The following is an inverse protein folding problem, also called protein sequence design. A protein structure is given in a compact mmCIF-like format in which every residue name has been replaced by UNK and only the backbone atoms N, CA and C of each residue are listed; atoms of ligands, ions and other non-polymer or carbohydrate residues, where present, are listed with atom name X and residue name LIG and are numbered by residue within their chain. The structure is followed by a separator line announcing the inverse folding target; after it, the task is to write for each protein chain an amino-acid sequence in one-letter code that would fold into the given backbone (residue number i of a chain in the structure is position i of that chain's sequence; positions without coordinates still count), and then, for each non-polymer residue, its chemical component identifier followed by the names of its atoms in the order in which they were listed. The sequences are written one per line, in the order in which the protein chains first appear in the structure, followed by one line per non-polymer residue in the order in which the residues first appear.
data_IF_763696595828
#
_entry.id   IF_763696595828
#
_cell.length_a   1.000
_cell.length_b   1.000
_cell.length_c   1.000
_cell.angle_alpha   90.00
_cell.angle_beta   90.00
_cell.angle_gamma   90.00
#
_symmetry.space_group_name_H-M   'P 1'
#
loop_
_entity.id
_entity.type
_entity.pdbx_description
1 polymer ?
#
# COMPACT_ATOMS: atom_id res chain seq x y z
N UNK A 1 -26.61 6.33 27.48
CA UNK A 1 -27.04 7.24 28.33
C UNK A 1 -25.67 8.20 27.91
N UNK A 2 -26.08 9.70 28.10
CA UNK A 2 -25.11 10.73 27.62
C UNK A 2 -24.05 10.57 28.59
N UNK A 3 -22.79 10.08 28.23
CA UNK A 3 -21.37 11.15 28.83
C UNK A 3 -21.34 12.02 29.29
N UNK A 4 -21.87 12.28 30.89
CA UNK A 4 -21.32 14.02 31.20
C UNK A 4 -19.91 13.54 31.24
N UNK A 5 -19.20 14.82 31.15
CA UNK A 5 -17.65 15.44 31.01
C UNK A 5 -17.69 15.67 32.38
N UNK A 6 -16.86 15.00 33.19
CA UNK A 6 -16.46 15.09 34.92
C UNK A 6 -14.84 15.66 35.15
N UNK A 7 -14.81 16.30 34.12
CA UNK A 7 -12.97 16.72 33.67
C UNK A 7 -13.24 17.87 35.01
N UNK A 8 -13.63 18.74 34.76
CA UNK A 8 -13.94 20.08 36.00
C UNK A 8 -13.99 19.96 37.31
N UNK A 9 -14.46 18.53 37.92
CA UNK A 9 -14.70 17.94 38.89
C UNK A 9 -13.53 17.31 39.37
N UNK A 10 -12.81 17.10 38.75
CA UNK A 10 -11.99 16.02 38.98
C UNK A 10 -10.63 17.01 39.08
N UNK A 11 -10.50 18.02 38.10
CA UNK A 11 -9.19 18.95 38.52
C UNK A 11 -9.43 19.71 39.56
N UNK A 12 -10.75 19.96 40.24
CA UNK A 12 -10.72 20.81 41.50
C UNK A 12 -10.87 19.79 42.51
N UNK A 13 -11.25 18.83 42.62
CA UNK A 13 -10.41 17.38 43.39
C UNK A 13 -8.89 17.85 43.94
N UNK A 14 -8.41 17.59 42.44
CA UNK A 14 -6.78 17.07 42.51
C UNK A 14 -6.32 18.58 43.06
N UNK A 15 -6.58 19.95 42.93
CA UNK A 15 -6.03 21.00 43.67
C UNK A 15 -6.36 20.90 45.08
N UNK A 16 -7.93 20.69 45.43
CA UNK A 16 -8.05 20.69 47.03
C UNK A 16 -7.12 19.98 47.40
N UNK A 17 -6.60 18.14 46.62
CA UNK A 17 -5.52 17.56 47.66
C UNK A 17 -4.39 17.74 47.48
N UNK A 18 -3.74 18.61 46.47
CA UNK A 18 -2.69 19.43 46.17
C UNK A 18 -2.69 20.30 47.29
N UNK A 19 -3.20 21.17 47.72
CA UNK A 19 -3.64 21.74 48.87
C UNK A 19 -3.61 21.23 50.25
N UNK A 20 -3.93 20.37 50.47
CA UNK A 20 -3.57 19.30 51.51
C UNK A 20 -2.24 19.07 51.45
N UNK A 21 -1.50 18.84 50.72
CA UNK A 21 -0.23 18.24 51.21
C UNK A 21 1.16 19.78 51.39
N UNK A 22 1.72 19.20 52.45
CA UNK A 22 2.92 20.32 52.94
C UNK A 22 3.33 20.14 51.90
N UNK A 23 4.13 21.94 51.86
CA UNK A 23 4.82 22.38 50.42
C UNK A 23 6.21 21.73 49.93
N UNK A 24 6.78 20.95 51.66
CA UNK A 24 7.68 20.01 50.81
C UNK A 24 7.36 18.66 50.35
N UNK A 25 6.15 18.53 50.53
CA UNK A 25 5.66 17.26 49.70
C UNK A 25 5.60 17.30 48.17
N UNK A 26 4.55 18.49 47.96
CA UNK A 26 4.42 19.33 46.32
C UNK A 26 5.75 19.64 45.71
N UNK A 27 7.02 20.06 46.65
CA UNK A 27 7.84 20.34 46.03
C UNK A 27 8.82 18.93 45.55
N UNK A 28 8.62 18.46 46.09
CA UNK A 28 9.21 16.99 46.09
C UNK A 28 8.51 16.29 44.78
N UNK A 29 7.46 15.83 44.95
CA UNK A 29 6.97 15.59 43.70
C UNK A 29 6.78 16.02 42.58
N UNK A 30 6.99 17.45 42.38
CA UNK A 30 7.29 18.57 40.92
C UNK A 30 8.83 18.27 40.76
N UNK A 31 9.77 18.09 41.89
CA UNK A 31 11.06 17.98 41.10
C UNK A 31 10.95 16.43 40.76
N UNK A 32 10.61 15.08 41.31
CA UNK A 32 10.63 13.91 40.87
C UNK A 32 9.84 13.85 39.20
N UNK A 33 8.47 14.55 39.04
CA UNK A 33 7.68 14.64 37.69
C UNK A 33 8.91 15.03 36.96
N UNK A 34 9.48 16.05 37.10
CA UNK A 34 10.66 16.84 36.10
C UNK A 34 11.98 16.01 36.25
N UNK A 35 11.69 15.50 36.96
CA UNK A 35 13.17 14.45 37.03
C UNK A 35 12.88 12.94 36.23
N UNK A 36 11.79 12.62 35.85
CA UNK A 36 11.19 11.62 35.57
C UNK A 36 11.23 11.47 34.08
N UNK A 37 10.74 13.04 33.98
CA UNK A 37 10.85 13.73 32.54
C UNK A 37 11.88 13.77 31.72
N UNK A 38 12.97 13.66 32.31
CA UNK A 38 14.50 13.62 31.95
C UNK A 38 14.83 12.38 31.60
N UNK A 39 14.41 11.38 31.83
CA UNK A 39 14.61 9.94 32.12
C UNK A 39 15.19 9.83 30.39
N UNK A 40 16.27 9.34 29.85
CA UNK A 40 16.66 8.83 28.27
C UNK A 40 15.38 8.31 28.01
N UNK A 41 15.34 6.86 28.71
CA UNK A 41 14.38 6.08 27.90
C UNK A 41 12.86 6.40 27.30
N UNK A 42 12.68 7.82 27.72
CA UNK A 42 11.13 8.58 27.90
C UNK A 42 11.15 9.08 26.77
N UNK A 43 12.48 9.94 26.66
CA UNK A 43 12.83 10.79 25.69
C UNK A 43 12.60 9.97 24.55
N UNK A 44 13.79 8.84 24.20
CA UNK A 44 13.35 7.56 23.14
C UNK A 44 12.50 7.14 23.20
N UNK A 45 11.58 6.49 23.79
CA UNK A 45 10.21 6.27 23.45
C UNK A 45 9.27 7.42 23.05
N UNK A 46 9.07 8.91 23.34
CA UNK A 46 8.63 10.38 22.47
C UNK A 46 9.35 10.08 21.11
N UNK A 47 10.73 10.03 20.64
CA UNK A 47 11.22 10.31 19.50
C UNK A 47 10.47 9.30 18.63
N UNK A 48 10.74 7.86 19.17
CA UNK A 48 9.91 6.80 17.95
C UNK A 48 8.51 6.87 17.95
N UNK A 49 7.80 7.28 18.88
CA UNK A 49 6.22 7.56 18.65
C UNK A 49 6.04 8.96 17.50
N UNK A 50 6.89 9.79 17.91
CA UNK A 50 6.71 11.13 16.87
C UNK A 50 7.67 10.08 15.48
N UNK A 51 8.65 9.61 15.19
CA UNK A 51 8.90 9.03 14.27
C UNK A 51 7.71 8.11 13.03
N UNK A 52 7.18 7.52 13.96
CA UNK A 52 5.98 6.56 13.70
C UNK A 52 4.92 7.48 13.24
N UNK A 53 4.37 8.60 13.99
CA UNK A 53 3.39 9.38 13.23
C UNK A 53 3.67 10.27 11.84
N UNK A 54 4.74 10.09 11.74
CA UNK A 54 5.46 10.73 10.55
C UNK A 54 5.08 9.74 9.22
N UNK A 55 5.82 8.85 9.68
CA UNK A 55 5.64 7.37 8.48
C UNK A 55 4.28 7.50 8.57
N UNK A 56 3.35 7.55 9.16
CA UNK A 56 1.94 7.06 9.07
C UNK A 56 1.28 8.10 7.92
N UNK A 57 1.55 9.31 8.57
CA UNK A 57 1.63 10.66 7.73
C UNK A 57 1.78 10.62 5.87
N UNK A 58 2.91 10.12 5.98
CA UNK A 58 3.65 9.66 4.27
C UNK A 58 2.39 8.81 3.63
N UNK A 59 2.23 7.43 5.11
CA UNK A 59 1.20 6.21 4.33
C UNK A 59 0.23 6.68 3.58
N UNK A 60 -0.72 7.40 4.77
CA UNK A 60 -1.87 8.01 4.52
C UNK A 60 -2.18 9.35 3.40
N UNK A 61 -1.33 10.22 3.31
CA UNK A 61 -0.65 10.91 2.05
C UNK A 61 -1.04 10.16 0.59
N UNK A 62 0.16 9.15 1.05
CA UNK A 62 0.19 8.20 -0.68
C UNK A 62 -1.23 7.73 -0.85
N UNK A 63 -1.82 6.90 -0.03
CA UNK A 63 -2.78 6.21 0.14
C UNK A 63 -4.16 7.17 -0.39
N UNK A 64 -4.31 8.35 -0.20
CA UNK A 64 -5.11 9.48 -0.46
C UNK A 64 -4.97 9.74 -2.09
N UNK A 65 -3.84 10.32 -2.10
CA UNK A 65 -3.26 10.35 -3.62
C UNK A 65 -3.63 9.20 -4.82
N UNK A 66 -2.98 7.92 -4.35
CA UNK A 66 -3.32 7.08 -4.93
C UNK A 66 -5.01 7.01 -5.49
N UNK A 67 -5.72 6.75 -3.99
CA UNK A 67 -7.18 6.81 -4.29
C UNK A 67 -8.02 7.85 -5.30
N UNK A 68 -7.55 9.04 -5.50
CA UNK A 68 -8.08 10.08 -6.41
C UNK A 68 -7.38 9.98 -7.42
N UNK A 69 -6.08 9.43 -7.88
CA UNK A 69 -5.97 9.56 -9.20
C UNK A 69 -5.88 8.00 -9.55
N UNK A 70 -6.56 7.15 -8.81
CA UNK A 70 -7.34 5.57 -9.45
C UNK A 70 -8.40 5.78 -10.90
N UNK A 71 -9.00 6.59 -11.08
CA UNK A 71 -9.57 7.04 -11.85
C UNK A 71 -9.00 7.44 -13.30
N UNK A 72 -8.46 8.66 -13.05
CA UNK A 72 -7.46 9.20 -14.64
C UNK A 72 -6.15 8.41 -14.92
N UNK A 73 -5.68 7.93 -13.96
CA UNK A 73 -4.69 6.97 -13.83
C UNK A 73 -4.77 5.71 -14.91
N UNK A 74 -6.12 5.24 -14.96
CA UNK A 74 -6.55 3.73 -15.10
C UNK A 74 -7.27 4.32 -16.92
N UNK A 75 -7.32 5.33 -16.78
CA UNK A 75 -8.00 5.99 -18.24
C UNK A 75 -7.26 6.24 -19.47
N UNK A 76 -6.81 5.20 -20.25
CA UNK A 76 -5.59 5.16 -21.23
C UNK A 76 -6.17 5.82 -22.28
N UNK A 77 -7.31 6.32 -22.74
CA UNK A 77 -7.75 7.04 -23.53
C UNK A 77 -7.26 8.02 -24.18
N UNK A 78 -5.93 8.08 -25.06
CA UNK A 78 -6.14 9.05 -25.82
C UNK A 78 -6.47 9.57 -26.70
N UNK A 79 -7.87 9.37 -26.83
CA UNK A 79 -8.46 10.66 -27.95
C UNK A 79 -8.42 12.32 -26.77
N UNK A 80 -7.34 12.82 -27.27
CA UNK A 80 -6.72 14.19 -27.02
C UNK A 80 -7.61 15.03 -27.98
N UNK A 81 -8.46 15.52 -27.11
CA UNK A 81 -9.00 17.22 -27.29
C UNK A 81 -7.64 17.22 -27.17
N UNK A 82 -7.56 18.44 -28.22
CA UNK A 82 -6.34 19.00 -28.79
C UNK A 82 -6.36 20.18 -27.61
N UNK A 83 -5.59 19.85 -26.51
CA UNK A 83 -5.79 20.74 -25.27
C UNK A 83 -4.91 21.85 -25.19
N UNK A 84 -5.33 22.91 -25.81
CA UNK A 84 -4.80 24.13 -25.33
C UNK A 84 -3.36 23.81 -24.10
N UNK A 85 -2.09 24.30 -24.22
CA UNK A 85 -1.37 24.53 -23.42
C UNK A 85 -1.50 24.50 -21.87
N UNK A 86 -1.42 23.33 -21.52
CA UNK A 86 -1.37 23.01 -20.01
C UNK A 86 0.28 22.99 -19.43
N UNK A 87 0.09 24.52 -19.01
CA UNK A 87 1.28 24.24 -17.88
C UNK A 87 2.10 22.79 -17.82
N UNK A 88 3.34 22.43 -17.49
CA UNK A 88 3.91 21.43 -16.99
C UNK A 88 3.59 21.85 -15.67
N UNK A 89 2.87 21.34 -14.78
CA UNK A 89 2.62 20.87 -13.58
C UNK A 89 3.79 20.06 -12.88
N UNK A 90 4.60 20.99 -11.73
CA UNK A 90 5.20 20.29 -10.85
C UNK A 90 3.89 19.77 -9.79
N UNK A 91 3.77 18.16 -10.00
CA UNK A 91 3.43 17.30 -8.62
C UNK A 91 4.17 17.32 -7.71
N UNK A 92 3.98 18.04 -7.03
CA UNK A 92 4.59 17.91 -6.01
C UNK A 92 3.36 17.25 -5.16
N UNK A 93 4.26 16.31 -4.39
CA UNK A 93 3.56 15.71 -3.20
C UNK A 93 2.82 16.02 -2.15
N UNK A 94 3.23 17.47 -1.28
CA UNK A 94 2.79 17.75 -0.07
C UNK A 94 1.59 18.31 0.19
N UNK A 95 1.15 18.96 -1.51
CA UNK A 95 -0.38 19.27 -1.45
C UNK A 95 -1.24 18.26 -1.91
N UNK A 96 -1.55 17.75 -0.81
CA UNK A 96 -3.12 16.65 -0.80
C UNK A 96 -4.43 17.61 -1.93
N UNK A 97 -4.07 19.04 -2.21
CA UNK A 97 -5.02 19.42 -3.11
C UNK A 97 -4.62 19.51 -4.56
N UNK A 98 -3.37 18.89 -4.44
CA UNK A 98 -2.86 19.11 -6.20
C UNK A 98 -3.32 17.92 -7.09
N UNK A 99 -4.22 17.48 -6.48
CA UNK A 99 -4.82 15.81 -7.09
C UNK A 99 -6.01 15.63 -7.29
N UNK A 100 -6.63 16.50 -6.66
CA UNK A 100 -8.09 16.65 -6.46
C UNK A 100 -8.98 16.93 -7.99
N UNK A 101 -7.83 17.87 -9.24
CA UNK A 101 -8.85 17.83 -9.81
C UNK A 101 -8.14 17.68 -11.43
N UNK A 102 -7.14 16.49 -11.38
CA UNK A 102 -6.56 16.10 -12.45
C UNK A 102 -7.89 14.81 -13.32
N UNK A 103 -8.64 15.61 -14.51
CA UNK A 103 -9.27 14.30 -14.99
C UNK A 103 -8.75 13.38 -16.05
N UNK A 104 -7.63 13.64 -16.28
CA UNK A 104 -6.60 13.24 -17.60
C UNK A 104 -5.11 12.99 -17.29
N UNK A 105 -4.29 11.90 -17.86
CA UNK A 105 -3.04 11.90 -17.21
C UNK A 105 -2.31 11.84 -18.23
N UNK A 106 -1.10 12.01 -18.54
CA UNK A 106 -0.30 11.84 -20.00
C UNK A 106 0.21 10.50 -19.85
N UNK A 107 1.10 9.22 -20.51
CA UNK A 107 1.58 8.28 -20.02
C UNK A 107 3.03 8.87 -18.89
N UNK A 108 3.50 9.83 -19.36
CA UNK A 108 4.44 10.23 -19.15
C UNK A 108 4.36 10.58 -17.10
N UNK A 109 3.41 11.25 -17.10
CA UNK A 109 2.70 11.56 -15.65
C UNK A 109 3.06 10.69 -14.83
N UNK A 110 1.66 9.48 -15.51
CA UNK A 110 1.13 8.34 -15.07
C UNK A 110 3.00 7.50 -13.97
N UNK A 111 4.02 7.61 -15.85
CA UNK A 111 5.00 6.72 -15.25
C UNK A 111 5.98 7.75 -13.69
N UNK A 112 5.84 8.93 -14.25
CA UNK A 112 5.81 9.55 -12.85
C UNK A 112 5.71 9.51 -11.29
N UNK A 113 3.93 9.00 -11.25
CA UNK A 113 3.66 8.87 -9.92
C UNK A 113 3.87 7.33 -9.42
N UNK A 114 4.02 6.61 -10.82
CA UNK A 114 4.77 5.29 -10.73
C UNK A 114 5.78 4.97 -9.70
N UNK A 115 6.60 5.64 -10.00
CA UNK A 115 8.58 6.10 -9.27
C UNK A 115 8.05 6.61 -8.20
N UNK A 116 7.51 8.25 -8.13
CA UNK A 116 7.53 8.10 -6.54
C UNK A 116 6.77 7.52 -5.85
N UNK A 117 5.15 6.82 -5.94
CA UNK A 117 5.01 6.17 -4.99
C UNK A 117 5.73 5.04 -4.80
N UNK A 118 6.29 4.44 -5.68
CA UNK A 118 7.71 3.44 -5.37
C UNK A 118 8.82 3.64 -4.29
N UNK A 119 8.79 4.75 -4.68
CA UNK A 119 10.48 5.94 -3.97
C UNK A 119 9.44 5.73 -2.17
N UNK A 120 8.63 6.26 -1.92
CA UNK A 120 7.76 6.51 -1.18
C UNK A 120 7.29 5.09 -0.56
N UNK A 121 7.29 4.42 -1.07
CA UNK A 121 7.08 3.11 -0.10
C UNK A 121 7.88 2.53 0.24
N UNK A 122 9.09 2.49 -0.48
CA UNK A 122 10.29 2.00 -0.13
C UNK A 122 11.57 2.77 0.92
N UNK A 123 10.86 4.19 0.74
CA UNK A 123 11.52 4.93 2.39
C UNK A 123 10.76 4.95 3.42
N UNK A 124 9.53 4.57 3.19
CA UNK A 124 8.49 3.83 4.70
C UNK A 124 9.14 2.77 5.12
N UNK A 125 9.43 1.65 4.32
CA UNK A 125 9.60 0.43 4.25
C UNK A 125 10.55 0.39 5.14
N UNK A 126 12.22 1.06 4.66
CA UNK A 126 13.36 1.02 5.40
C UNK A 126 13.21 2.25 6.72
N UNK A 127 12.80 2.92 6.62
CA UNK A 127 12.29 3.68 8.20
C UNK A 127 11.55 2.65 8.96
N UNK A 128 10.30 1.84 8.66
CA UNK A 128 9.97 0.83 9.95
C UNK A 128 10.88 0.14 10.34
N UNK A 129 11.62 -0.42 9.05
CA UNK A 129 13.20 -1.61 9.69
C UNK A 129 13.58 -1.10 10.27
N UNK A 130 14.43 0.56 10.69
CA UNK A 130 15.33 1.19 11.13
C UNK A 130 14.72 1.20 12.86
N UNK A 131 13.26 1.49 12.60
CA UNK A 131 12.47 1.65 13.99
C UNK A 131 12.49 0.17 14.77
N UNK A 132 12.39 -0.45 13.76
CA UNK A 132 12.11 -2.20 14.53
C UNK A 132 14.02 -2.73 15.23
N UNK A 133 14.96 -1.91 14.41
CA UNK A 133 16.22 -2.63 14.37
C UNK A 133 16.68 -1.54 16.13
N UNK A 134 16.34 -0.39 16.15
CA UNK A 134 15.80 0.30 17.27
C UNK A 134 15.57 -0.41 18.21
N UNK A 135 14.31 -0.93 18.51
CA UNK A 135 13.65 -1.41 19.49
C UNK A 135 13.81 -2.82 20.32
N UNK A 136 14.75 -3.49 18.87
CA UNK A 136 15.01 -4.75 18.91
C UNK A 136 17.01 -4.36 19.77
N UNK A 137 17.27 -3.66 19.64
CA UNK A 137 18.96 -2.97 20.39
C UNK A 137 18.22 -2.18 21.60
N UNK A 138 17.71 -1.79 21.97
CA UNK A 138 16.80 -1.76 23.30
C UNK A 138 16.30 -2.71 24.31
N UNK A 139 15.93 -3.81 23.39
CA UNK A 139 15.56 -5.17 24.13
C UNK A 139 16.81 -5.86 24.33
N UNK A 140 17.66 -5.75 23.89
CA UNK A 140 19.04 -6.83 23.83
C UNK A 140 20.21 -5.71 25.08
N UNK A 141 19.75 -4.15 25.32
CA UNK A 141 20.37 -3.38 26.40
C UNK A 141 19.87 -3.79 27.41
N UNK A 142 18.42 -3.56 27.32
CA UNK A 142 17.65 -4.09 28.65
C UNK A 142 17.91 -5.64 29.24
N UNK A 143 18.37 -6.51 28.34
CA UNK A 143 18.94 -7.74 28.99
C UNK A 143 19.72 -8.41 29.28
N UNK A 144 20.75 -7.33 28.73
CA UNK A 144 22.28 -6.98 28.82
C UNK A 144 22.68 -6.20 30.48
N UNK A 145 21.72 -5.57 30.84
CA UNK A 145 21.58 -4.85 32.12
C UNK A 145 21.62 -5.42 33.14
N UNK A 146 20.72 -7.17 33.04
CA UNK A 146 20.46 -7.67 34.02
C UNK A 146 21.30 -8.21 34.88
N UNK A 147 21.53 -8.26 36.27
CA UNK A 147 22.71 -8.67 37.07
C UNK A 147 23.23 -10.09 36.65
N UNK A 148 24.24 -10.45 36.86
CA UNK A 148 24.25 -11.93 36.24
C UNK A 148 23.89 -13.33 37.70
N UNK A 149 23.72 -12.04 38.59
CA UNK A 149 23.26 -13.29 40.09
C UNK A 149 21.95 -13.15 39.82
N UNK A 150 20.80 -12.43 39.51
CA UNK A 150 19.65 -12.56 39.33
C UNK A 150 18.99 -14.05 38.11
N UNK A 151 20.25 -14.49 37.89
CA UNK A 151 19.95 -15.52 36.76
C UNK A 151 19.59 -16.75 37.59
N UNK A 152 20.61 -16.75 38.80
CA UNK A 152 20.67 -18.28 39.63
C UNK A 152 18.83 -17.95 40.93
N UNK A 153 18.07 -16.58 40.86
CA UNK A 153 16.90 -16.30 41.70
C UNK A 153 16.15 -17.17 40.95
N UNK A 154 14.96 -17.69 41.03
CA UNK A 154 13.45 -18.23 40.76
C UNK A 154 12.81 -17.30 39.99
N UNK A 155 12.10 -17.55 38.79
CA UNK A 155 11.45 -16.67 37.87
C UNK A 155 10.79 -15.43 38.48
N UNK A 156 9.86 -16.18 39.33
CA UNK A 156 8.71 -15.13 40.55
C UNK A 156 9.60 -14.20 41.15
N UNK A 157 10.84 -13.58 41.48
CA UNK A 157 11.63 -13.08 41.98
C UNK A 157 12.28 -12.07 41.28
N UNK A 158 12.31 -12.52 39.64
CA UNK A 158 13.20 -11.62 38.64
C UNK A 158 12.77 -10.71 38.03
N UNK A 159 11.08 -10.45 38.09
CA UNK A 159 10.40 -9.74 37.84
C UNK A 159 10.03 -8.05 38.25
N UNK A 160 11.66 -7.27 38.08
CA UNK A 160 11.64 -6.01 38.82
C UNK A 160 10.56 -5.17 37.64
N UNK A 161 9.63 -4.51 38.55
CA UNK A 161 8.93 -3.34 37.96
C UNK A 161 9.71 -2.34 36.44
N UNK A 162 10.54 -2.45 36.44
CA UNK A 162 11.12 -1.46 35.53
C UNK A 162 11.69 -2.48 34.06
N UNK A 163 11.45 -3.75 34.59
CA UNK A 163 11.14 -4.82 33.54
C UNK A 163 9.83 -5.04 32.88
N UNK A 164 9.20 -5.14 33.23
CA UNK A 164 7.91 -5.20 32.92
C UNK A 164 7.48 -3.57 32.52
N UNK A 165 7.55 -2.62 32.73
CA UNK A 165 7.46 -1.52 31.58
C UNK A 165 7.74 -1.21 30.81
N UNK A 166 9.24 -2.22 30.81
CA UNK A 166 9.77 -2.37 29.07
C UNK A 166 9.37 -3.12 28.59
N UNK A 167 8.84 -4.81 28.87
CA UNK A 167 8.11 -5.65 28.18
C UNK A 167 7.19 -5.50 27.77
N UNK A 168 6.21 -4.25 28.76
CA UNK A 168 4.45 -3.34 28.20
C UNK A 168 4.96 -2.49 26.76
N UNK A 169 6.02 -1.95 26.97
CA UNK A 169 6.81 -1.22 25.70
C UNK A 169 7.06 -1.39 24.68
N UNK A 170 7.87 -2.78 24.96
CA UNK A 170 8.17 -3.41 23.52
C UNK A 170 7.21 -3.94 23.07
N UNK A 171 5.90 -4.51 23.63
CA UNK A 171 4.29 -4.55 23.15
C UNK A 171 3.71 -3.74 22.24
N UNK A 172 4.16 -2.76 22.82
CA UNK A 172 3.56 -1.22 22.07
C UNK A 172 4.19 -0.93 20.90
N UNK A 173 5.43 -1.00 20.79
CA UNK A 173 6.18 -0.53 20.08
C UNK A 173 6.59 -1.68 18.85
N UNK A 174 6.13 -2.76 18.97
CA UNK A 174 5.69 -3.92 18.23
C UNK A 174 4.59 -3.74 17.77
N UNK A 175 3.52 -3.39 18.32
CA UNK A 175 2.31 -3.44 17.80
C UNK A 175 1.96 -2.23 17.05
N UNK A 176 2.73 -0.79 17.13
CA UNK A 176 3.08 0.29 15.95
C UNK A 176 3.71 -0.50 14.46
N UNK A 177 4.79 -1.06 14.51
CA UNK A 177 5.75 -1.61 13.69
C UNK A 177 4.64 -2.10 12.86
N UNK A 178 4.07 -2.93 13.57
CA UNK A 178 3.03 -3.95 12.79
C UNK A 178 1.78 -3.20 12.61
N UNK A 179 1.18 -2.32 12.74
CA UNK A 179 0.19 -1.36 12.32
C UNK A 179 0.84 -0.45 10.84
N UNK A 180 1.75 0.16 11.05
CA UNK A 180 2.72 0.97 9.88
C UNK A 180 2.93 -0.15 9.11
N UNK A 181 3.10 -1.65 8.89
CA UNK A 181 3.77 -2.14 8.43
C UNK A 181 2.18 -3.18 7.38
N UNK A 182 0.86 -3.63 7.83
CA UNK A 182 -0.10 -3.65 7.56
C UNK A 182 -0.10 -2.41 6.69
N UNK A 183 -0.20 -0.98 7.44
CA UNK A 183 -0.94 0.21 6.00
C UNK A 183 -0.28 -0.17 4.82
N UNK A 184 1.48 0.04 5.13
CA UNK A 184 1.84 -0.07 3.91
C UNK A 184 2.18 -1.13 3.11
N UNK A 185 1.79 -2.31 3.11
CA UNK A 185 1.31 -3.20 2.61
C UNK A 185 -0.16 -3.28 1.88
N UNK A 186 -1.42 -2.84 2.42
CA UNK A 186 -2.39 -2.02 1.97
C UNK A 186 -2.41 -1.17 1.13
N UNK A 187 -1.56 -0.24 0.93
CA UNK A 187 -0.92 0.48 0.12
C UNK A 187 -0.12 0.25 -0.97
N UNK A 188 0.75 -0.54 -0.93
CA UNK A 188 2.01 -1.63 -1.56
C UNK A 188 0.63 -2.15 -3.02
N UNK A 189 -0.39 -2.69 -2.19
CA UNK A 189 -1.29 -3.30 -2.84
C UNK A 189 -2.04 -2.61 -3.97
N UNK A 190 -2.73 -1.96 -3.51
CA UNK A 190 -3.50 -0.98 -4.21
C UNK A 190 -2.42 -0.29 -5.38
N UNK A 191 -1.21 0.05 -5.27
CA UNK A 191 -0.66 0.70 -6.03
C UNK A 191 -0.32 -0.91 -7.52
N UNK A 192 -0.11 -1.87 -6.88
CA UNK A 192 0.10 -2.85 -7.55
C UNK A 192 -0.91 -3.32 -8.76
N UNK A 193 -1.88 -3.38 -8.04
CA UNK A 193 -3.21 -3.62 -8.43
C UNK A 193 -3.68 -2.26 -9.65
N UNK A 194 -3.35 -1.41 -9.44
CA UNK A 194 -3.23 -0.58 -10.42
C UNK A 194 -2.67 -0.11 -11.28
N UNK A 195 -1.54 -0.77 -11.15
CA UNK A 195 -0.48 -1.54 -12.25
C UNK A 195 -0.57 -2.36 -13.17
N UNK A 196 -1.02 -3.64 -12.88
CA UNK A 196 -1.53 -4.83 -13.51
C UNK A 196 -2.75 -4.15 -14.34
N UNK A 197 -3.45 -3.37 -13.67
CA UNK A 197 -4.57 -2.91 -14.67
C UNK A 197 -4.17 -1.99 -15.72
N UNK A 198 -3.63 -1.24 -15.95
CA UNK A 198 -2.73 -0.16 -16.19
C UNK A 198 -1.67 -1.67 -17.76
N UNK A 199 -0.97 -2.58 -17.50
CA UNK A 199 -0.19 -3.01 -18.37
C UNK A 199 -1.30 -3.80 -18.68
N UNK A 200 -2.07 -4.70 -18.29
CA UNK A 200 -3.40 -5.39 -18.99
C UNK A 200 -4.09 -4.56 -20.09
N UNK A 201 -4.75 -3.02 -19.98
CA UNK A 201 -4.99 -2.10 -21.01
C UNK A 201 -4.12 -2.13 -21.76
N UNK A 202 -2.76 -1.76 -21.58
CA UNK A 202 -1.49 -1.43 -22.61
C UNK A 202 -1.50 -2.62 -23.47
N UNK A 203 -1.36 -3.77 -22.73
CA UNK A 203 -1.27 -5.55 -23.71
C UNK A 203 -2.42 -5.41 -24.15
N UNK A 204 -3.88 -5.05 -24.09
CA UNK A 204 -5.12 -5.45 -24.66
C UNK A 204 -5.32 -4.51 -26.04
N UNK A 205 -4.81 -3.08 -25.63
CA UNK A 205 -4.08 -2.25 -26.97
C UNK A 205 -3.20 -2.62 -27.96
N UNK A 206 -1.84 -3.40 -27.46
CA UNK A 206 -0.77 -3.45 -28.48
C UNK A 206 -1.89 -5.03 -29.31
N UNK A 207 -2.34 -5.84 -28.75
CA UNK A 207 -2.86 -6.90 -29.44
C UNK A 207 -4.26 -6.46 -30.02
N UNK A 208 -4.97 -5.63 -30.00
CA UNK A 208 -5.97 -5.59 -30.58
C UNK A 208 -5.47 -4.04 -31.84
N UNK A 209 -4.14 -3.24 -31.88
CA UNK A 209 -3.86 -2.62 -32.61
C UNK A 209 -3.47 -3.53 -33.96
N UNK A 210 -2.29 -4.93 -33.43
CA UNK A 210 -1.81 -6.23 -34.06
C UNK A 210 -3.33 -6.77 -35.17
N UNK A 211 -4.59 -6.93 -34.11
CA UNK A 211 -5.83 -7.56 -35.16
C UNK A 211 -6.11 -6.77 -35.57
N UNK A 212 -6.36 -5.16 -35.55
CA UNK A 212 -6.86 -4.26 -36.34
C UNK A 212 -6.20 -4.14 -37.78
N UNK A 213 -4.94 -3.99 -37.75
CA UNK A 213 -4.22 -3.88 -39.19
C UNK A 213 -4.24 -5.42 -39.69
N UNK A 214 -4.34 -6.22 -39.32
CA UNK A 214 -4.23 -7.55 -39.81
C UNK A 214 -5.92 -8.26 -40.36
N UNK A 215 -6.89 -7.13 -39.60
CA UNK A 215 -8.17 -7.26 -40.35
C UNK A 215 -8.67 -6.09 -41.72
N UNK A 216 -7.47 -5.31 -41.48
CA UNK A 216 -7.53 -4.53 -42.09
C UNK A 216 -7.14 -4.88 -43.45
N UNK A 217 -5.66 -5.45 -43.68
CA UNK A 217 -5.30 -5.69 -44.35
C UNK A 217 -5.59 -7.33 -45.44
N UNK A 218 -6.61 -7.89 -44.52
CA UNK A 218 -7.83 -8.80 -44.71
C UNK A 218 -8.88 -8.14 -46.03
N UNK A 219 -9.20 -6.63 -45.30
CA UNK A 219 -10.31 -6.15 -45.73
C UNK A 219 -10.04 -5.63 -46.99
N UNK A 220 -8.51 -4.96 -47.21
CA UNK A 220 -8.17 -4.43 -48.59
C UNK A 220 -7.73 -5.82 -49.46
N UNK A 221 -7.74 -6.79 -49.13
CA UNK A 221 -7.05 -7.63 -49.84
C UNK A 221 -9.02 -8.74 -50.47
N UNK A 222 -9.78 -8.36 -50.17
CA UNK A 222 -10.95 -8.89 -50.39
C UNK A 222 -11.82 -7.37 -51.12
N UNK A 223 -11.95 -7.46 -52.23
CA UNK A 223 -12.58 -7.03 -53.39
C UNK A 223 -12.71 -8.72 -54.22
N UNK A 224 -14.15 -9.19 -53.87
CA UNK A 224 -14.81 -10.36 -54.86
C UNK A 224 -15.48 -9.68 -56.00
N UNK A 225 -14.88 -9.60 -57.24
CA UNK A 225 -15.72 -8.89 -57.85
C UNK A 225 -14.99 -9.34 -59.32
N UNK A 226 -15.22 -10.74 -59.60
CA UNK A 226 -15.26 -11.50 -61.12
C UNK A 226 -15.09 -12.56 -61.25
N UNK A 227 -16.12 -12.96 -61.70
CA UNK A 227 -16.28 -14.72 -61.80
C UNK A 227 -15.47 -15.38 -63.17
N UNK A 228 -13.73 -16.24 -62.38
CA UNK A 228 -13.47 -16.73 -63.58
C UNK A 228 -12.83 -18.12 -63.44
N UNK A 229 -13.00 -19.34 -64.51
CA UNK A 229 -12.88 -20.33 -64.25
C UNK A 229 -11.30 -20.34 -64.49
N UNK A 230 -11.14 -21.70 -63.86
CA UNK A 230 -9.71 -22.56 -63.52
C UNK A 230 -8.79 -22.24 -65.50
N UNK A 231 -7.52 -22.10 -65.32
CA UNK A 231 -6.69 -22.90 -65.26
C UNK A 231 -4.98 -23.15 -64.34
N UNK A 232 -4.37 -24.30 -64.33
CA UNK A 232 -3.12 -24.61 -64.41
C UNK A 232 -1.93 -23.78 -64.02
N UNK A 233 -1.79 -24.16 -62.45
CA UNK A 233 0.04 -24.28 -62.28
C UNK A 233 1.00 -23.18 -62.80
N UNK A 234 1.15 -21.96 -61.71
CA UNK A 234 2.94 -22.31 -61.65
C UNK A 234 3.50 -21.46 -60.25
N UNK A 235 4.06 -22.22 -59.58
CA UNK A 235 5.03 -21.76 -58.31
C UNK A 235 5.41 -20.34 -57.98
N UNK A 236 5.05 -19.74 -56.78
CA UNK A 236 5.75 -19.07 -56.15
C UNK A 236 5.54 -17.93 -55.68
N UNK A 237 5.03 -17.91 -54.47
CA UNK A 237 5.86 -16.86 -53.66
C UNK A 237 5.14 -16.96 -51.89
N UNK A 238 6.31 -16.67 -51.22
CA UNK A 238 6.69 -16.15 -49.43
C UNK A 238 4.94 -16.46 -49.13
N UNK A 239 4.74 -17.64 -48.46
CA UNK A 239 4.33 -17.65 -47.41
C UNK A 239 4.93 -17.51 -46.24
N UNK A 240 4.90 -16.12 -45.46
CA UNK A 240 5.52 -15.81 -44.01
C UNK A 240 5.01 -16.14 -42.84
N UNK A 241 3.33 -16.58 -42.85
CA UNK A 241 2.43 -17.12 -41.49
C UNK A 241 3.01 -18.95 -41.87
N UNK A 242 3.86 -18.91 -41.36
CA UNK A 242 4.14 -20.67 -40.66
C UNK A 242 3.59 -20.74 -39.80
N UNK A 243 2.47 -21.73 -39.26
CA UNK A 243 1.89 -21.79 -38.43
C UNK A 243 2.12 -21.84 -37.13
N UNK A 244 1.10 -21.62 -36.35
CA UNK A 244 0.80 -22.48 -34.75
C UNK A 244 -0.48 -22.58 -34.12
N UNK A 245 -1.54 -23.52 -34.65
CA UNK A 245 -2.24 -23.81 -33.56
C UNK A 245 -3.79 -23.59 -34.14
N UNK A 246 -4.68 -24.43 -34.75
CA UNK A 246 -5.21 -24.57 -34.44
C UNK A 246 -6.06 -24.61 -33.11
N UNK A 247 -7.03 -23.93 -32.22
CA UNK A 247 -7.98 -24.01 -31.71
C UNK A 247 -8.73 -23.04 -31.47
N UNK A 248 -10.00 -22.57 -31.78
CA UNK A 248 -11.36 -22.30 -31.04
C UNK A 248 -11.92 -21.54 -31.48
N UNK A 249 -12.72 -22.36 -32.19
CA UNK A 249 -14.52 -22.63 -33.06
C UNK A 249 -15.19 -21.48 -32.99
N UNK A 250 -15.51 -21.50 -34.08
CA UNK A 250 -16.73 -20.63 -34.86
C UNK A 250 -18.23 -20.91 -33.74
N UNK A 251 -18.17 -19.78 -33.44
CA UNK A 251 -19.72 -19.63 -32.80
C UNK A 251 -20.82 -18.30 -33.55
N UNK A 252 -20.90 -18.59 -34.52
CA UNK A 252 -22.24 -17.55 -34.80
C UNK A 252 -23.23 -18.82 -34.58
N UNK A 253 -24.30 -17.70 -33.82
CA UNK A 253 -25.65 -17.87 -33.43
C UNK A 253 -26.21 -16.57 -32.59
N UNK A 254 -27.18 -16.12 -32.82
CA UNK A 254 -28.85 -15.67 -32.80
C UNK A 254 -28.60 -14.26 -32.19
N UNK A 255 -29.17 -13.20 -32.55
CA UNK A 255 -29.77 -12.27 -31.65
C UNK A 255 -30.76 -11.87 -32.94
N UNK A 256 -32.16 -11.68 -33.04
CA UNK A 256 -33.04 -11.06 -34.03
C UNK A 256 -33.45 -9.43 -33.16
N UNK A 257 -33.15 -8.32 -34.69
CA UNK A 257 -33.10 -7.08 -34.81
C UNK A 257 -34.73 -6.92 -34.27
N UNK A 258 -34.86 -5.33 -33.82
CA UNK A 258 -36.55 -4.55 -33.81
C UNK A 258 -36.12 -3.41 -34.97
N UNK A 259 -37.08 -3.09 -35.17
CA UNK A 259 -37.86 -1.94 -36.17
C UNK A 259 -37.52 -0.51 -35.92
N UNK A 260 -37.28 0.54 -37.13
CA UNK A 260 -37.44 1.49 -37.32
C UNK A 260 -36.90 3.12 -36.16
N UNK A 261 -37.46 4.36 -36.90
CA UNK A 261 -37.16 4.55 -38.71
C UNK A 261 -36.38 5.80 -38.61
N UNK A 262 -36.33 6.07 -39.63
CA UNK A 262 -36.03 7.87 -40.68
C UNK A 262 -34.82 8.18 -40.17
N UNK A 263 -34.18 8.94 -41.32
CA UNK A 263 -33.76 10.35 -41.57
C UNK A 263 -33.58 11.68 -40.67
N UNK A 264 -32.65 12.77 -41.45
CA UNK A 264 -32.11 12.98 -42.63
C UNK A 264 -30.78 13.45 -42.61
N UNK A 265 -29.58 13.62 -44.03
CA UNK A 265 -29.10 14.43 -44.41
C UNK A 265 -29.25 14.75 -45.88
N UNK A 266 -29.04 15.83 -46.32
CA UNK A 266 -29.45 16.54 -47.53
C UNK A 266 -28.06 16.72 -48.33
N UNK A 267 -28.39 17.14 -49.88
CA UNK A 267 -27.67 17.54 -50.94
C UNK A 267 -26.22 16.96 -51.59
N UNK A 268 -26.32 16.17 -52.62
CA UNK A 268 -26.54 16.65 -54.13
C UNK A 268 -25.54 17.31 -54.60
N UNK A 269 -24.44 16.79 -55.42
CA UNK A 269 -23.74 17.52 -56.46
C UNK A 269 -23.92 16.39 -58.09
N UNK A 270 -24.64 17.21 -59.11
CA UNK A 270 -24.78 16.27 -60.01
C UNK A 270 -23.72 15.83 -61.03
N UNK A 271 -23.76 14.62 -61.19
CA UNK A 271 -22.71 14.03 -62.42
C UNK A 271 -23.84 13.90 -64.00
N UNK A 272 -22.82 14.70 -65.01
CA UNK A 272 -23.71 14.89 -66.05
C UNK A 272 -23.89 14.13 -66.98
N UNK A 273 -24.41 13.83 -68.00
CA UNK A 273 -24.76 12.98 -68.87
C UNK A 273 -23.75 12.18 -69.74
N UNK A 274 -24.19 10.94 -69.84
CA UNK A 274 -23.70 10.12 -70.46
C UNK A 274 -24.05 9.63 -71.84
N UNK A 275 -23.56 10.19 -73.10
CA UNK A 275 -23.66 9.80 -74.87
C UNK A 275 -23.63 8.46 -74.97
N UNK A 276 -23.89 7.73 -75.61
CA UNK A 276 -24.11 6.10 -75.96
C UNK A 276 -22.93 5.59 -76.50
N UNK A 277 -22.31 4.91 -76.49
CA UNK A 277 -21.12 4.60 -77.25
C UNK A 277 -20.52 3.79 -78.49
N UNK A 278 -19.55 4.51 -78.53
CA UNK A 278 -18.93 4.17 -80.57
C UNK A 278 -18.56 2.87 -80.28
N UNK A 279 -18.74 1.66 -80.57
CA UNK A 279 -17.32 0.55 -80.89
C UNK A 279 -16.21 1.01 -82.01
N UNK A 280 -14.87 1.20 -80.62
CA UNK A 280 -13.89 0.76 -81.33
C UNK A 280 -12.11 1.03 -80.24
N UNK A 281 -11.60 0.35 -79.52
CA UNK A 281 -10.48 0.05 -79.13
C UNK A 281 -10.19 -0.26 -77.81
N UNK A 282 -9.44 -1.33 -77.61
CA UNK A 282 -8.88 -1.55 -76.95
C UNK A 282 -9.24 -2.02 -75.28
N UNK A 283 -8.50 -3.23 -75.10
CA UNK A 283 -8.13 -3.75 -73.85
C UNK A 283 -7.20 -3.68 -73.41
N UNK A 284 -7.60 -2.27 -72.39
CA UNK A 284 -6.81 -1.54 -71.47
C UNK A 284 -6.80 -2.28 -70.16
N UNK A 285 -6.16 -3.88 -69.58
CA UNK A 285 -6.22 -3.63 -68.32
C UNK A 285 -5.67 -2.15 -67.38
N UNK A 286 -6.47 -1.39 -67.07
CA UNK A 286 -6.29 -0.40 -65.90
C UNK A 286 -5.97 -1.42 -65.07
N UNK A 287 -4.42 -1.98 -65.08
CA UNK A 287 -3.79 -2.19 -63.57
C UNK A 287 -4.32 -0.75 -63.26
N UNK A 288 -4.70 -0.77 -62.16
CA UNK A 288 -4.65 0.61 -61.00
C UNK A 288 -3.58 0.58 -60.23
N UNK A 289 -2.76 1.37 -61.17
CA UNK A 289 -1.16 1.70 -60.55
C UNK A 289 -1.18 2.65 -59.51
N UNK A 290 -1.00 2.58 -58.54
CA UNK A 290 -1.19 3.74 -57.63
C UNK A 290 -0.42 4.52 -57.95
N UNK A 291 -0.69 5.86 -57.80
CA UNK A 291 -0.05 7.01 -58.11
C UNK A 291 1.46 7.16 -57.14
N UNK A 292 2.61 7.39 -58.13
CA UNK A 292 3.96 7.62 -57.28
C UNK A 292 3.60 8.21 -56.08
N UNK A 293 2.54 9.17 -55.95
CA UNK A 293 1.97 10.28 -54.27
C UNK A 293 1.81 8.95 -53.73
N UNK A 294 0.28 7.97 -53.86
CA UNK A 294 -0.12 7.42 -52.85
C UNK A 294 0.68 6.16 -52.23
N UNK A 295 1.85 5.53 -52.96
CA UNK A 295 2.80 4.50 -52.96
C UNK A 295 3.97 5.32 -51.66
N UNK A 296 4.13 6.58 -51.81
CA UNK A 296 5.32 7.46 -50.98
C UNK A 296 4.25 7.16 -49.67
N UNK A 297 2.72 7.75 -49.71
CA UNK A 297 1.93 7.71 -48.52
C UNK A 297 1.42 6.36 -47.96
N UNK A 298 1.60 5.59 -48.21
CA UNK A 298 1.45 4.63 -47.78
C UNK A 298 3.02 3.77 -47.02
N UNK A 299 4.01 3.95 -47.73
CA UNK A 299 5.26 3.80 -46.90
C UNK A 299 5.28 4.59 -46.17
N UNK A 300 4.95 5.94 -45.82
CA UNK A 300 5.28 6.58 -44.74
C UNK A 300 4.33 6.29 -43.48
N UNK A 301 2.95 5.93 -44.12
CA UNK A 301 2.02 5.11 -43.19
C UNK A 301 2.73 4.20 -42.59
N UNK A 302 3.03 2.79 -43.46
CA UNK A 302 3.78 1.93 -42.54
C UNK A 302 4.91 2.34 -41.94
N UNK A 303 5.70 3.14 -41.80
CA UNK A 303 6.61 3.40 -41.42
C UNK A 303 6.56 3.98 -39.90
N UNK A 304 4.99 4.60 -39.95
CA UNK A 304 5.29 5.39 -39.05
C UNK A 304 4.37 4.18 -37.81
N UNK A 305 3.39 3.05 -38.69
CA UNK A 305 2.80 2.02 -37.88
C UNK A 305 4.14 1.33 -37.28
N UNK A 306 5.14 0.60 -38.09
CA UNK A 306 5.89 0.42 -37.26
C UNK A 306 6.33 0.68 -36.22
N UNK A 307 6.70 2.22 -36.51
CA UNK A 307 7.52 2.81 -35.55
C UNK A 307 6.35 2.91 -34.21
N UNK A 308 5.17 3.07 -34.31
CA UNK A 308 4.70 3.06 -32.96
C UNK A 308 4.11 1.90 -32.66
N UNK A 309 3.96 0.44 -33.19
CA UNK A 309 4.06 -0.79 -32.47
C UNK A 309 5.54 -0.77 -31.96
N UNK A 310 6.56 -0.68 -32.11
CA UNK A 310 7.90 -0.46 -31.31
C UNK A 310 7.57 0.02 -30.12
N UNK A 311 7.35 1.74 -30.46
CA UNK A 311 7.20 2.13 -28.96
C UNK A 311 6.51 1.62 -27.56
N UNK A 312 5.17 1.25 -28.65
CA UNK A 312 4.17 0.74 -27.82
C UNK A 312 4.74 -0.95 -27.21
N UNK A 313 5.20 -1.32 -27.80
CA UNK A 313 6.45 -2.79 -27.41
C UNK A 313 7.38 -2.36 -26.30
N UNK A 314 8.14 -1.22 -26.41
CA UNK A 314 9.32 -0.90 -25.61
C UNK A 314 8.09 -0.48 -24.15
N UNK A 315 6.96 0.40 -24.41
CA UNK A 315 6.24 0.93 -22.97
C UNK A 315 5.78 -0.19 -22.58
N UNK A 316 5.30 -1.19 -23.25
CA UNK A 316 5.06 -2.39 -22.03
C UNK A 316 5.48 -3.19 -21.67
N UNK A 317 6.78 -3.57 -22.22
CA UNK A 317 8.48 -4.29 -21.46
C UNK A 317 8.44 -3.26 -20.58
N UNK A 318 8.67 -1.68 -20.55
CA UNK A 318 8.71 -1.35 -19.22
C UNK A 318 8.20 -1.28 -17.84
N UNK A 319 6.66 -1.36 -18.75
CA UNK A 319 5.52 -1.35 -17.22
C UNK A 319 5.34 -2.84 -16.87
N UNK A 320 6.29 -4.02 -17.50
CA UNK A 320 6.21 -5.32 -17.00
C UNK A 320 7.24 -5.29 -16.20
N UNK A 321 8.41 -4.56 -16.32
CA UNK A 321 9.67 -4.42 -15.38
C UNK A 321 9.23 -3.63 -13.96
N UNK A 322 8.54 -2.66 -14.40
CA UNK A 322 7.68 -1.75 -12.86
C UNK A 322 6.96 -2.46 -12.60
N UNK A 323 6.63 -3.16 -13.11
CA UNK A 323 5.27 -4.51 -12.45
C UNK A 323 5.97 -5.26 -11.35
N UNK A 324 6.95 -5.91 -12.01
CA UNK A 324 7.62 -6.82 -11.64
C UNK A 324 8.18 -6.69 -10.08
N UNK A 325 8.71 -5.43 -10.38
CA UNK A 325 9.72 -4.31 -9.09
C UNK A 325 8.91 -4.35 -8.00
N UNK A 326 7.42 -4.01 -8.03
CA UNK A 326 6.16 -2.98 -7.26
C UNK A 326 5.61 -4.58 -6.28
N UNK A 327 5.81 -5.90 -7.24
CA UNK A 327 5.33 -7.52 -7.01
C UNK A 327 6.59 -7.96 -5.70
N UNK A 328 7.75 -7.94 -6.24
CA UNK A 328 8.57 -8.11 -5.49
C UNK A 328 8.57 -7.32 -4.22
N UNK A 329 8.68 -6.03 -4.13
CA UNK A 329 8.53 -5.41 -3.19
C UNK A 329 7.23 -5.77 -1.80
N UNK A 330 6.31 -5.87 -2.95
CA UNK A 330 5.00 -6.41 -1.60
C UNK A 330 5.19 -7.85 -1.44
N UNK A 331 5.81 -8.54 -2.19
CA UNK A 331 5.83 -10.05 -1.50
C UNK A 331 6.56 -10.15 -0.42
N UNK A 332 7.51 -9.26 -0.31
CA UNK A 332 9.10 -8.81 0.70
C UNK A 332 8.05 -8.39 1.83
N UNK A 333 7.07 -7.50 1.59
CA UNK A 333 6.47 -6.73 2.83
C UNK A 333 5.10 -7.37 3.02
N UNK A 334 4.21 -8.31 2.85
CA UNK A 334 3.46 -9.37 3.10
C UNK A 334 4.74 -10.18 3.90
N UNK A 335 5.94 -11.06 3.33
CA UNK A 335 6.05 -12.12 3.92
C UNK A 335 6.52 -11.48 5.13
N UNK A 336 7.03 -10.23 5.22
CA UNK A 336 7.80 -9.42 6.75
C UNK A 336 6.44 -9.52 7.82
N UNK A 337 5.46 -8.59 7.11
CA UNK A 337 4.05 -8.51 8.01
C UNK A 337 3.75 -10.29 8.68
N UNK A 338 3.90 -11.21 7.81
CA UNK A 338 3.55 -12.84 8.18
C UNK A 338 4.65 -12.81 9.32
N UNK A 339 5.64 -12.78 9.19
CA UNK A 339 6.47 -13.34 10.68
C UNK A 339 6.37 -12.39 11.54
N UNK A 340 6.19 -10.96 11.27
CA UNK A 340 6.05 -10.06 12.54
C UNK A 340 4.57 -10.32 13.15
N UNK A 341 3.75 -10.74 12.34
CA UNK A 341 2.32 -10.96 13.18
C UNK A 341 2.41 -12.46 14.24
N UNK A 342 3.04 -13.19 14.26
CA UNK A 342 3.63 -14.34 15.10
C UNK A 342 3.97 -14.16 16.16
N UNK A 343 5.42 -13.07 15.75
CA UNK A 343 6.11 -12.72 17.05
C UNK A 343 5.32 -11.50 17.67
N UNK A 344 4.84 -10.66 17.41
CA UNK A 344 3.42 -9.49 17.84
C UNK A 344 2.56 -10.29 18.95
N UNK A 345 1.96 -10.89 18.38
CA UNK A 345 1.31 -12.05 19.52
C UNK A 345 2.10 -12.70 20.33
N UNK A 346 3.03 -13.60 20.03
CA UNK A 346 3.68 -13.93 21.26
C UNK A 346 4.21 -12.93 22.21
N UNK A 347 4.44 -11.61 21.95
CA UNK A 347 4.92 -10.09 22.83
C UNK A 347 3.73 -10.53 23.86
N UNK A 348 2.87 -9.84 22.88
CA UNK A 348 1.36 -9.39 23.66
C UNK A 348 1.09 -10.45 25.00
N UNK A 349 0.66 -11.58 24.41
CA UNK A 349 0.96 -12.92 25.45
C UNK A 349 1.78 -13.13 26.42
N UNK A 350 3.14 -12.63 26.42
CA UNK A 350 4.13 -12.29 27.01
C UNK A 350 3.54 -11.29 28.24
N UNK A 351 3.97 -10.24 27.56
CA UNK A 351 3.59 -8.94 28.11
C UNK A 351 2.09 -9.32 29.13
N UNK A 352 1.07 -9.56 28.73
CA UNK A 352 -0.21 -9.94 29.55
C UNK A 352 0.13 -10.51 30.79
N UNK A 353 0.91 -12.12 30.57
CA UNK A 353 0.83 -12.95 31.50
C UNK A 353 2.00 -12.50 32.28
N UNK A 354 2.52 -11.24 32.14
CA UNK A 354 3.91 -11.57 32.85
C UNK A 354 3.12 -10.04 33.94
N UNK A 355 2.77 -9.06 33.34
CA UNK A 355 1.57 -8.18 33.96
C UNK A 355 0.61 -8.81 34.82
N UNK A 356 -0.41 -9.64 34.57
CA UNK A 356 -0.77 -10.65 35.83
C UNK A 356 -0.56 -11.59 36.28
N UNK A 357 0.56 -12.09 36.10
CA UNK A 357 1.75 -12.71 37.68
C UNK A 357 2.16 -11.23 39.12
N UNK A 358 2.51 -10.49 38.47
CA UNK A 358 3.02 -9.25 39.02
C UNK A 358 2.27 -8.81 40.09
N UNK A 359 0.93 -8.60 39.47
CA UNK A 359 -0.44 -8.10 39.74
C UNK A 359 -0.33 -9.12 40.96
N UNK A 360 -0.70 -10.55 40.89
CA UNK A 360 -0.49 -11.32 41.85
C UNK A 360 -0.02 -11.09 42.67
N UNK A 361 1.78 -11.28 42.54
CA UNK A 361 2.39 -11.28 43.22
C UNK A 361 2.32 -9.98 44.29
N UNK A 362 1.94 -8.76 43.90
CA UNK A 362 2.00 -7.59 44.66
C UNK A 362 1.09 -7.72 45.51
N UNK A 363 -0.54 -8.52 45.09
CA UNK A 363 -1.18 -8.70 46.34
C UNK A 363 -1.00 -9.85 47.37
N UNK A 364 -0.17 -10.71 46.71
CA UNK A 364 0.64 -11.76 47.54
C UNK A 364 1.43 -10.70 49.16
N UNK A 365 2.47 -9.51 48.18
CA UNK A 365 3.03 -9.19 48.93
C UNK A 365 2.71 -8.02 50.23
N UNK A 366 1.57 -7.35 49.58
CA UNK A 366 0.82 -6.33 50.33
C UNK A 366 -0.06 -7.07 51.78
N UNK A 367 -0.17 -8.73 51.05
CA UNK A 367 -1.13 -9.68 52.40
C UNK A 367 -0.11 -9.96 53.35
N UNK A 368 0.95 -10.35 52.47
CA UNK A 368 2.09 -10.53 53.79
C UNK A 368 2.72 -9.76 54.01
N UNK A 369 2.61 -8.85 54.19
CA UNK A 369 2.89 -7.19 55.06
C UNK A 369 2.31 -6.98 56.39
N UNK A 370 1.02 -7.22 55.61
CA UNK A 370 -0.25 -6.91 56.75
C UNK A 370 0.09 -8.27 57.64
N UNK A 371 -0.22 -9.62 57.64
CA UNK A 371 -0.02 -10.49 58.06
C UNK A 371 1.80 -10.60 58.88
N UNK A 372 2.83 -9.68 58.35
CA UNK A 372 4.25 -9.98 59.31
C UNK A 372 3.91 -8.95 60.21
N UNK A 373 3.17 -7.46 59.86
CA UNK A 373 2.79 -6.66 61.19
C UNK A 373 1.89 -7.42 62.87
N UNK A 374 0.83 -8.29 62.18
CA UNK A 374 0.35 -9.27 62.92
C UNK A 374 1.19 -10.05 63.98
N UNK A 375 1.54 -10.46 62.96
CA UNK A 375 2.65 -11.93 63.89
C UNK A 375 3.42 -11.18 64.61
N UNK A 376 4.02 -9.97 64.08
CA UNK A 376 5.02 -9.03 65.24
C UNK A 376 3.99 -8.59 66.61
N UNK A 377 3.06 -7.64 66.39
CA UNK A 377 2.13 -7.54 67.70
C UNK A 377 1.88 -9.26 68.22
N UNK A 378 1.83 -10.35 67.68
CA UNK A 378 1.37 -11.91 68.90
C UNK A 378 2.08 -11.88 69.58
N UNK A 379 4.04 -11.79 68.90
CA UNK A 379 4.77 -12.02 69.57
C UNK A 379 5.45 -10.74 70.59
N UNK A 380 4.89 -10.08 70.54
CA UNK A 380 4.93 -8.97 71.29
C UNK A 380 4.15 -9.05 72.94
N UNK A 381 2.86 -9.29 72.25
CA UNK A 381 1.75 -9.48 73.52
C UNK A 381 2.00 -10.87 74.16
N UNK A 382 2.59 -11.87 73.44
CA UNK A 382 3.16 -12.99 74.08
C UNK A 382 4.65 -13.34 75.14
N UNK A 383 5.25 -12.52 74.49
CA UNK A 383 6.66 -11.95 75.59
C UNK A 383 6.07 -10.89 76.91
N UNK A 384 5.32 -10.03 76.02
CA UNK A 384 4.51 -9.50 77.56
C UNK A 384 4.03 -10.44 78.70
N UNK A 385 3.15 -11.30 78.54
CA UNK A 385 2.08 -12.20 78.80
C UNK A 385 3.34 -13.44 79.54
N UNK A 386 4.51 -13.72 78.62
CA UNK A 386 5.48 -14.61 79.62
C UNK A 386 5.96 -13.71 80.78
N UNK A 387 6.33 -12.79 80.44
CA UNK A 387 7.44 -12.14 81.49
C UNK A 387 5.98 -11.57 82.49
N UNK A 388 5.16 -11.71 82.87
CA UNK A 388 4.11 -11.23 83.27
C UNK A 388 3.64 -12.92 84.57
N UNK A 389 3.68 -13.97 83.46
CA UNK A 389 3.49 -15.42 84.13
C UNK A 389 4.84 -15.43 85.42
N UNK A 390 5.97 -15.29 84.84
CA UNK A 390 7.26 -15.36 85.29
C UNK A 390 7.47 -14.14 86.81
N UNK A 391 6.99 -12.99 86.46
CA UNK A 391 6.47 -12.61 87.79
C UNK A 391 5.48 -12.98 88.89
N UNK A 392 4.78 -13.13 88.37
CA UNK A 392 3.44 -13.45 89.60
C UNK A 392 4.04 -15.02 89.71
N UNK A 393 4.79 -16.14 89.10
CA UNK A 393 5.13 -17.23 89.56
C UNK A 393 6.46 -17.14 90.44
N UNK A 394 7.12 -15.69 90.54
CA UNK A 394 8.07 -15.65 91.13
C UNK A 394 8.03 -15.08 92.76
N UNK A 395 6.30 -13.95 92.74
CA UNK A 395 6.02 -13.57 93.98
C UNK A 395 5.40 -14.11 94.71
N UNK A 396 4.91 -15.67 94.31
CA UNK A 396 3.97 -16.54 94.78
C UNK A 396 4.84 -17.92 95.42
#
# INVERSE_FOLDING_TARGET
MPSSDRTQDFRQVIREKENELPAAKRRKTAKQNSEAERDPQIISGKEYVAEAYVILNHINTLTRMLANIRRPYLNVDSRAVPTYRQPARNLELDGSDSWNGIRHLSNQERDQIDLQARVILTRCADRVKEMEALEKRRIELVASKGNPLTRFLPARLRQDAATLSADVVAAHHSSITWYLNRRLTDASQTQKEMQEERVKRQLERSRTLGSGAAREALNINVDPLFNAEEPERAAGSSSWLGGASSSLIAATIGAPQPSEPHRPVPSTVKLGEIPPPSPDDDDDDEDIELSASQILQFETENANMLQSVQDTLESVQQAESRLMDISALQAELVQHLTMQTVFTDQLYEDAIATTSTVEKGNAQLKEAQRRGNDGRLFILVFLIGASLSLLFLHYY
#
